data_IF_757282609349
#
_entry.id   IF_757282609349
#
_cell.length_a   1.000
_cell.length_b   1.000
_cell.length_c   1.000
_cell.angle_alpha   90.00
_cell.angle_beta   90.00
_cell.angle_gamma   90.00
#
_symmetry.space_group_name_H-M   'P 1'
#
loop_
_entity.id
_entity.type
_entity.pdbx_description
1 polymer ?
#
# COMPACT_ATOMS: atom_id res chain seq x y z
N UNK A 1 8.08 11.14 -2.05
CA UNK A 1 8.34 9.51 -2.04
C UNK A 1 7.78 8.91 -0.80
N UNK A 2 6.63 8.64 -0.70
CA UNK A 2 5.77 7.90 -0.06
C UNK A 2 5.88 6.40 0.21
N UNK A 3 5.51 5.87 1.01
CA UNK A 3 5.50 4.35 1.12
C UNK A 3 4.03 3.85 1.94
N UNK A 4 3.92 2.87 1.51
CA UNK A 4 2.18 2.24 2.06
C UNK A 4 2.50 0.93 3.06
N UNK A 5 1.41 0.30 3.64
CA UNK A 5 1.38 -0.77 3.84
C UNK A 5 -0.08 -1.00 3.73
N UNK A 6 -0.71 -1.56 2.56
CA UNK A 6 -1.57 -1.78 2.47
C UNK A 6 -2.60 -3.14 2.81
N UNK A 7 -3.42 -3.20 4.09
CA UNK A 7 -4.11 -4.01 4.62
C UNK A 7 -5.63 -4.36 3.96
N UNK A 8 -6.10 -5.18 3.64
CA UNK A 8 -7.09 -5.84 3.28
C UNK A 8 -7.66 -7.56 4.07
N UNK A 9 -8.79 -7.52 4.46
CA UNK A 9 -9.31 -8.30 5.30
C UNK A 9 -9.97 -9.34 4.03
N UNK A 10 -10.20 -10.50 4.07
CA UNK A 10 -11.11 -11.39 3.35
C UNK A 10 -11.62 -12.47 4.04
N UNK A 11 -12.85 -12.96 4.05
CA UNK A 11 -13.08 -14.10 4.86
C UNK A 11 -12.24 -14.97 6.04
N UNK A 12 -11.59 -14.00 7.20
CA UNK A 12 -11.39 -14.13 7.78
C UNK A 12 -9.11 -14.34 7.97
N UNK A 13 -9.08 -13.91 6.55
CA UNK A 13 -7.51 -13.65 6.31
C UNK A 13 -7.22 -11.94 6.24
N UNK A 14 -6.03 -11.63 6.47
CA UNK A 14 -5.68 -10.50 6.16
C UNK A 14 -4.75 -10.77 5.24
N UNK A 15 -5.18 -9.79 4.15
CA UNK A 15 -3.79 -9.83 2.91
C UNK A 15 -2.96 -8.47 2.99
N UNK A 16 -1.99 -9.01 3.03
CA UNK A 16 -0.64 -7.29 3.48
C UNK A 16 -0.19 -7.49 2.15
N UNK A 17 -0.04 -6.60 1.23
CA UNK A 17 0.72 -5.89 0.16
C UNK A 17 1.49 -4.17 0.82
N UNK A 18 2.59 -3.93 -0.15
CA UNK A 18 3.30 -3.10 -0.10
C UNK A 18 2.71 -2.28 -1.05
N UNK A 19 3.14 -0.78 -1.04
CA UNK A 19 2.90 0.01 -2.46
C UNK A 19 3.77 1.09 -2.03
N UNK A 20 4.56 1.45 -3.01
CA UNK A 20 5.61 3.05 -3.46
C UNK A 20 5.24 3.92 -4.35
N UNK A 21 5.29 5.29 -4.04
CA UNK A 21 4.76 6.08 -4.78
C UNK A 21 5.58 6.46 -6.00
N UNK A 22 6.66 5.86 -6.53
CA UNK A 22 7.56 5.99 -7.86
C UNK A 22 7.46 4.74 -8.89
N UNK A 23 6.32 3.63 -8.74
CA UNK A 23 5.75 2.74 -9.04
C UNK A 23 4.94 3.51 -10.02
N UNK A 24 4.41 4.37 -9.53
CA UNK A 24 3.01 4.92 -10.88
C UNK A 24 3.54 6.15 -10.86
N UNK A 25 2.92 6.95 -12.19
CA UNK A 25 3.24 8.31 -12.63
C UNK A 25 2.45 8.74 -10.98
N UNK A 26 2.59 10.46 -10.93
CA UNK A 26 2.21 10.94 -9.74
C UNK A 26 0.84 11.23 -9.75
N UNK A 27 0.23 11.64 -10.93
CA UNK A 27 -1.49 11.86 -11.16
C UNK A 27 -2.03 10.23 -10.93
N UNK A 28 -1.42 9.06 -11.27
CA UNK A 28 -2.57 7.93 -11.06
C UNK A 28 -2.15 7.42 -9.52
N UNK A 29 -1.04 7.91 -8.71
CA UNK A 29 -0.63 7.26 -7.35
C UNK A 29 -1.74 8.05 -6.25
N UNK A 30 -2.48 9.01 -6.73
CA UNK A 30 -3.69 9.83 -5.79
C UNK A 30 -4.97 8.99 -6.49
N UNK A 31 -5.37 8.54 -7.12
CA UNK A 31 -5.93 8.10 -7.77
C UNK A 31 -6.29 6.28 -7.72
N UNK A 32 -4.85 5.37 -7.51
CA UNK A 32 -4.56 3.82 -6.85
C UNK A 32 -4.91 4.19 -5.53
N UNK A 33 -4.66 5.48 -4.58
CA UNK A 33 -4.84 5.26 -3.56
C UNK A 33 -6.73 5.37 -2.69
N UNK A 34 -6.80 6.22 -3.64
CA UNK A 34 -8.34 6.48 -3.39
C UNK A 34 -9.58 4.80 -4.27
N UNK A 35 -8.98 4.37 -4.99
CA UNK A 35 -9.53 2.77 -5.43
C UNK A 35 -9.23 1.94 -4.21
N UNK A 36 -7.81 1.69 -4.10
CA UNK A 36 -7.59 1.23 -2.69
C UNK A 36 -8.58 0.89 -1.20
N UNK A 37 -9.10 2.38 -1.33
CA UNK A 37 -9.89 2.40 -0.05
C UNK A 37 -11.13 2.08 -0.24
N UNK A 38 -11.53 2.29 -1.87
CA UNK A 38 -12.90 2.18 -2.11
C UNK A 38 -13.05 0.57 -2.24
N UNK A 39 -11.58 -0.24 -2.65
CA UNK A 39 -11.88 -1.58 -2.24
C UNK A 39 -11.95 -2.20 -0.74
N UNK A 40 -11.77 -0.89 0.15
CA UNK A 40 -11.62 -1.81 1.38
C UNK A 40 -10.35 -1.91 2.15
N UNK A 41 -9.37 -1.35 1.64
CA UNK A 41 -8.10 -1.63 2.06
C UNK A 41 -7.83 0.03 2.54
N UNK A 42 -7.16 -0.82 3.39
CA UNK A 42 -6.60 0.15 5.14
C UNK A 42 -5.18 0.91 4.20
N UNK A 43 -4.78 1.50 4.41
CA UNK A 43 -3.52 1.85 3.76
C UNK A 43 -2.75 3.15 5.02
N UNK A 44 -1.95 2.71 5.23
CA UNK A 44 -0.75 3.30 6.62
C UNK A 44 0.74 3.47 5.60
N UNK A 45 1.17 4.52 5.77
CA UNK A 45 2.12 5.58 5.56
C UNK A 45 3.22 4.86 6.51
N UNK A 46 4.23 4.14 5.85
CA UNK A 46 5.20 3.86 6.29
C UNK A 46 6.44 4.43 6.09
N UNK A 47 7.85 4.11 6.85
CA UNK A 47 9.00 4.49 6.85
C UNK A 47 9.25 4.04 5.17
N UNK A 48 10.44 4.62 4.57
CA UNK A 48 11.47 3.40 3.41
C UNK A 48 12.06 2.19 4.32
N UNK A 49 12.63 2.33 5.21
CA UNK A 49 13.42 1.21 6.03
C UNK A 49 12.75 0.26 6.16
N UNK A 50 11.07 0.01 6.37
CA UNK A 50 10.24 -0.65 6.82
C UNK A 50 10.16 -1.15 5.69
N UNK A 51 9.64 -0.40 4.62
CA UNK A 51 9.18 -1.09 3.26
C UNK A 51 10.42 -2.22 2.82
N UNK A 52 11.20 -1.72 2.70
CA UNK A 52 12.33 -2.55 2.76
C UNK A 52 12.69 -3.75 2.99
N UNK A 53 12.46 -3.44 4.61
CA UNK A 53 12.71 -5.21 5.59
C UNK A 53 11.61 -6.20 4.73
N UNK A 54 10.28 -5.40 4.93
CA UNK A 54 9.14 -5.91 4.35
C UNK A 54 9.47 -7.25 2.83
N UNK A 55 9.69 -6.01 2.14
CA UNK A 55 9.99 -6.36 0.50
C UNK A 55 10.92 -7.81 0.37
N UNK A 56 12.02 -7.69 1.10
CA UNK A 56 13.05 -8.61 1.80
C UNK A 56 12.71 -10.08 1.71
N UNK A 57 11.65 -9.68 2.88
CA UNK A 57 10.84 -11.39 2.71
C UNK A 57 10.04 -12.13 1.78
#
# INVERSE_FOLDING_TARGET
>A
MRYYLGLKRYDGEIEIFCLHESSLPPLLFNVTVEEFREKGVKLIEISKELFEEIKSV
#
